data_IF_660452036080
#
_entry.id   IF_660452036080
#
_cell.length_a   1.000
_cell.length_b   1.000
_cell.length_c   1.000
_cell.angle_alpha   90.00
_cell.angle_beta   90.00
_cell.angle_gamma   90.00
#
_symmetry.space_group_name_H-M   'P 1'
#
loop_
_entity.id
_entity.type
_entity.pdbx_description
1 polymer ?
#
# COMPACT_ATOMS: atom_id res chain seq x y z
N UNK A 1 -25.29 -10.43 3.79
CA UNK A 1 -23.74 -11.27 4.16
C UNK A 1 -22.46 -11.39 3.57
N UNK A 2 -21.32 -10.93 4.09
CA UNK A 2 -19.94 -11.42 3.55
C UNK A 2 -19.55 -12.42 4.61
N UNK A 3 -18.95 -13.18 4.49
CA UNK A 3 -18.39 -14.51 5.50
C UNK A 3 -16.92 -13.77 5.57
N UNK A 4 -16.63 -14.02 6.91
CA UNK A 4 -15.38 -13.53 7.52
C UNK A 4 -14.46 -14.98 7.48
N UNK A 5 -13.97 -15.25 6.91
CA UNK A 5 -13.27 -16.31 7.03
C UNK A 5 -12.17 -17.08 5.76
N UNK A 6 -11.28 -16.51 4.80
CA UNK A 6 -10.28 -17.03 3.99
C UNK A 6 -9.46 -15.90 4.12
N UNK A 7 -9.03 -14.88 4.58
CA UNK A 7 -7.97 -13.86 4.71
C UNK A 7 -6.53 -14.65 3.80
N UNK A 8 -6.15 -14.78 2.70
CA UNK A 8 -5.50 -14.88 2.14
C UNK A 8 -4.49 -14.59 2.32
N UNK A 9 -3.13 -14.96 2.94
CA UNK A 9 -1.80 -14.11 3.65
C UNK A 9 -0.54 -14.88 2.27
N UNK A 10 -0.76 -14.07 1.20
CA UNK A 10 0.42 -14.99 -0.07
C UNK A 10 1.64 -14.47 0.43
N UNK A 11 2.52 -15.10 -0.70
CA UNK A 11 3.64 -15.31 -0.69
C UNK A 11 4.36 -13.56 -0.22
N UNK A 12 5.76 -13.54 0.02
CA UNK A 12 5.80 -11.68 -0.01
C UNK A 12 6.62 -11.39 -1.11
N UNK A 13 6.88 -12.60 -2.04
CA UNK A 13 7.29 -11.71 -3.28
C UNK A 13 5.59 -11.47 -4.38
N UNK A 14 4.55 -12.49 -3.87
CA UNK A 14 3.42 -11.54 -4.29
C UNK A 14 2.82 -10.88 -4.04
N UNK A 15 2.83 -10.28 -2.52
CA UNK A 15 2.56 -9.43 -1.56
C UNK A 15 3.00 -7.96 -2.77
N UNK A 16 4.18 -8.03 -2.48
CA UNK A 16 5.24 -7.04 -3.06
C UNK A 16 4.51 -6.46 -4.40
N UNK A 17 4.02 -7.65 -5.88
CA UNK A 17 3.78 -7.60 -6.83
C UNK A 17 2.33 -6.84 -6.93
N UNK A 18 1.35 -7.37 -5.97
CA UNK A 18 -0.18 -7.16 -5.73
C UNK A 18 -0.32 -5.59 -5.57
N UNK A 19 0.92 -5.54 -4.44
CA UNK A 19 0.84 -4.16 -3.68
C UNK A 19 1.52 -2.72 -5.00
N UNK A 20 2.39 -3.03 -5.45
CA UNK A 20 3.10 -2.59 -6.69
C UNK A 20 2.30 -2.32 -7.99
N UNK A 21 1.36 -3.41 -8.62
CA UNK A 21 0.24 -3.63 -9.15
C UNK A 21 -0.86 -2.31 -9.18
N UNK A 22 -1.33 -2.51 -7.67
CA UNK A 22 -2.42 -1.85 -7.09
C UNK A 22 -2.26 -0.25 -7.27
N UNK A 23 -0.33 -0.05 -6.94
CA UNK A 23 -0.07 1.02 -6.84
C UNK A 23 0.26 1.89 -8.38
N UNK A 24 0.64 1.18 -9.29
CA UNK A 24 0.59 1.37 -10.69
C UNK A 24 -0.40 1.98 -10.94
N UNK A 25 -1.73 1.57 -11.11
CA UNK A 25 -2.94 1.75 -11.77
C UNK A 25 -3.11 3.38 -11.43
N UNK A 26 -2.98 3.77 -10.40
CA UNK A 26 -3.11 5.24 -10.58
C UNK A 26 -2.43 5.93 -9.18
N UNK A 27 -0.87 5.54 -8.83
CA UNK A 27 -0.28 5.93 -7.85
C UNK A 27 -1.26 6.04 -6.12
N UNK A 28 -1.85 4.87 -6.17
CA UNK A 28 -2.63 4.31 -5.46
C UNK A 28 -1.97 4.92 -3.69
N UNK A 29 -2.22 5.52 -2.96
CA UNK A 29 -2.18 5.69 -1.13
C UNK A 29 -1.97 4.55 -0.56
N UNK A 30 -1.84 4.17 0.48
CA UNK A 30 -1.45 3.24 1.11
C UNK A 30 -2.73 2.81 1.54
N UNK A 31 -3.88 3.31 1.78
CA UNK A 31 -4.90 3.36 2.33
C UNK A 31 -5.95 2.63 1.48
N UNK A 32 -5.60 3.17 0.41
CA UNK A 32 -6.92 2.28 -1.24
C UNK A 32 -5.57 1.46 -1.49
N UNK A 33 -4.62 1.06 -1.70
CA UNK A 33 -4.19 -0.91 -1.91
C UNK A 33 -4.48 -1.04 -0.12
N UNK A 34 -4.68 -1.05 0.88
CA UNK A 34 -5.38 -1.59 1.78
C UNK A 34 -6.61 -2.03 1.35
N UNK A 35 -7.22 -0.88 0.95
CA UNK A 35 -8.90 -1.30 0.90
C UNK A 35 -8.90 -1.87 -0.44
N UNK A 36 -8.58 -2.02 -1.73
CA UNK A 36 -8.44 -2.74 -2.64
C UNK A 36 -8.26 -4.29 -2.47
N UNK A 37 -6.89 -4.49 -1.78
CA UNK A 37 -6.94 -5.90 -1.46
C UNK A 37 -7.60 -6.22 -0.50
N UNK A 38 -8.15 -5.64 0.53
CA UNK A 38 -9.73 -6.20 1.56
C UNK A 38 -10.32 -6.88 1.04
N UNK A 39 -10.70 -5.88 -0.22
CA UNK A 39 -11.88 -6.22 -0.95
C UNK A 39 -11.62 -7.72 -2.11
N UNK A 40 -10.79 -8.08 -2.08
CA UNK A 40 -10.11 -8.94 -2.64
C UNK A 40 -9.93 -10.49 -1.68
N UNK A 41 -10.18 -9.85 -0.94
CA UNK A 41 -10.28 -10.72 0.54
C UNK A 41 -8.56 -11.37 1.15
N UNK A 42 -7.87 -9.96 0.83
CA UNK A 42 -6.29 -10.54 1.05
C UNK A 42 -5.99 -9.46 2.08
N UNK A 43 -5.56 -9.81 3.14
CA UNK A 43 -4.89 -9.37 4.39
C UNK A 43 -3.96 -10.21 4.82
N UNK A 44 -2.99 -8.93 5.29
CA UNK A 44 -1.84 -9.37 6.20
C UNK A 44 -1.54 -8.67 7.37
N UNK A 45 -0.61 -8.96 8.45
CA UNK A 45 -0.72 -7.99 9.05
C UNK A 45 0.31 -6.73 9.45
N UNK A 46 1.66 -6.77 8.44
CA UNK A 46 2.07 -5.91 7.78
C UNK A 46 1.42 -4.95 6.53
N UNK A 47 0.26 -5.47 5.58
CA UNK A 47 0.25 -4.66 4.59
C UNK A 47 -0.10 -3.17 4.43
N UNK A 48 -0.56 -2.70 5.52
CA UNK A 48 -0.08 -1.11 5.29
C UNK A 48 1.05 -0.28 5.77
N UNK A 49 1.84 -1.33 5.59
CA UNK A 49 3.48 -0.68 6.38
C UNK A 49 4.27 -0.88 5.17
N UNK A 50 4.31 -2.60 4.33
CA UNK A 50 4.59 -2.78 3.07
C UNK A 50 4.30 -1.62 1.52
N UNK A 51 3.16 -1.62 1.97
CA UNK A 51 1.74 -0.54 0.96
C UNK A 51 2.46 1.04 1.38
N UNK A 52 2.96 1.54 2.65
CA UNK A 52 3.70 2.73 3.01
C UNK A 52 5.24 2.45 2.38
N UNK A 53 5.68 1.39 2.07
CA UNK A 53 7.34 1.31 1.63
C UNK A 53 7.84 1.79 0.27
N UNK A 54 6.50 0.58 -0.35
CA UNK A 54 6.35 1.21 -2.30
C UNK A 54 6.20 2.39 -2.34
N UNK A 55 5.45 3.14 -1.71
CA UNK A 55 4.75 4.74 -1.93
C UNK A 55 5.79 5.32 -1.58
N UNK A 56 6.73 5.12 -0.48
CA UNK A 56 7.81 5.86 -0.09
C UNK A 56 9.38 5.48 -0.94
N UNK A 57 9.30 4.66 -1.67
CA UNK A 57 10.05 4.50 -3.04
C UNK A 57 9.51 4.82 -4.41
N UNK A 58 8.34 5.28 -4.15
CA UNK A 58 8.03 5.66 -5.70
C UNK A 58 8.22 7.34 -5.79
N UNK A 59 8.82 8.06 -6.13
CA UNK A 59 9.68 9.59 -6.73
C UNK A 59 8.05 10.12 -6.93
N UNK A 60 7.24 9.62 -7.73
CA UNK A 60 5.84 10.55 -7.84
C UNK A 60 5.44 10.87 -6.84
N UNK A 61 4.86 9.61 -6.02
CA UNK A 61 3.88 9.63 -4.92
C UNK A 61 4.97 10.82 -3.76
N UNK A 62 6.47 10.34 -3.45
CA UNK A 62 7.06 11.52 -2.92
C UNK A 62 7.08 12.77 -3.18
N UNK A 63 6.84 13.22 -4.00
CA UNK A 63 6.63 14.68 -5.08
C UNK A 63 5.34 15.69 -4.09
N UNK A 64 4.33 14.09 -3.89
CA UNK A 64 3.50 14.86 -3.29
C UNK A 64 3.35 15.08 -1.56
N UNK A 65 3.71 14.05 -1.38
CA UNK A 65 4.42 14.22 0.51
C UNK A 65 5.19 15.12 1.08
N UNK A 66 5.90 15.32 0.10
CA UNK A 66 7.00 16.53 0.37
C UNK A 66 6.58 18.00 0.90
N UNK A 67 5.11 18.04 0.15
CA UNK A 67 4.69 19.10 1.03
C UNK A 67 3.76 19.46 2.47
N UNK A 68 4.51 18.39 3.10
CA UNK A 68 3.87 18.36 4.74
C UNK A 68 5.10 18.27 5.59
N UNK A 69 6.60 18.41 5.11
CA UNK A 69 7.61 18.46 5.95
C UNK A 69 8.03 19.29 5.61
N UNK A 70 7.66 20.68 6.04
CA UNK A 70 8.20 21.62 6.45
C UNK A 70 8.74 21.52 7.87
N UNK A 71 10.24 21.69 8.15
CA UNK A 71 10.87 22.48 8.93
C UNK A 71 12.11 21.13 9.52
N UNK A 72 13.39 20.94 9.22
CA UNK A 72 14.28 21.88 9.71
C UNK A 72 15.33 21.86 9.28
N UNK A 73 15.74 22.82 9.12
CA UNK A 73 16.74 23.54 8.37
C UNK A 73 17.54 24.31 9.48
N UNK A 74 18.65 23.77 10.48
CA UNK A 74 19.09 24.01 11.08
C UNK A 74 20.21 23.31 12.24
#
# INVERSE_FOLDING_TARGET
MMMPADLMTPAPEDRRKLLMDTHLEGHRGAQAIVTALHSDGIHWTKLKEDALEIIRSCPDCQKFNIAKHGVKDT
#
